data_IF_559310486594
#
_entry.id   IF_559310486594
#
_cell.length_a   1.000
_cell.length_b   1.000
_cell.length_c   1.000
_cell.angle_alpha   90.00
_cell.angle_beta   90.00
_cell.angle_gamma   90.00
#
_symmetry.space_group_name_H-M   'P 1'
#
loop_
_entity.id
_entity.type
_entity.pdbx_description
1 polymer ?
#
# COMPACT_ATOMS: atom_id res chain seq x y z
N UNK A 1 5.03 18.89 20.31
CA UNK A 1 3.28 19.25 19.75
C UNK A 1 3.66 19.92 18.69
N UNK A 2 3.90 21.79 18.64
CA UNK A 2 3.04 22.63 17.50
C UNK A 2 4.21 21.93 16.47
N UNK A 3 5.16 21.19 16.32
CA UNK A 3 6.10 20.88 15.19
C UNK A 3 5.14 19.35 14.04
N UNK A 4 4.27 18.61 15.22
CA UNK A 4 3.31 18.01 14.50
C UNK A 4 2.25 18.19 13.95
N UNK A 5 1.70 19.32 14.86
CA UNK A 5 0.31 20.13 13.81
C UNK A 5 0.75 20.53 13.17
N UNK A 6 1.97 21.37 12.76
CA UNK A 6 2.53 22.20 11.73
C UNK A 6 3.14 20.93 10.63
N UNK A 7 3.85 19.91 11.08
CA UNK A 7 3.81 18.78 9.42
C UNK A 7 2.07 17.78 9.11
N UNK A 8 1.44 17.89 10.19
CA UNK A 8 0.07 17.33 9.49
C UNK A 8 -0.79 18.72 8.64
N UNK A 9 -0.39 19.87 9.10
CA UNK A 9 -1.01 21.18 7.91
C UNK A 9 -0.56 20.91 6.43
N UNK A 10 0.98 20.83 6.78
CA UNK A 10 2.01 21.20 5.57
C UNK A 10 1.44 19.51 4.73
N UNK A 11 0.94 18.53 5.48
CA UNK A 11 0.82 17.29 4.55
C UNK A 11 -0.70 17.14 3.93
N UNK A 12 -1.30 17.86 4.85
CA UNK A 12 -2.76 18.34 4.58
C UNK A 12 -2.90 19.53 3.41
N UNK A 13 -2.13 20.29 3.41
CA UNK A 13 -1.55 20.90 2.09
C UNK A 13 -1.25 20.14 0.91
N UNK A 14 -0.39 19.71 0.89
CA UNK A 14 0.27 18.73 -0.08
C UNK A 14 -0.72 17.52 -0.74
N UNK A 15 -1.66 16.98 0.08
CA UNK A 15 -3.10 16.07 -0.42
C UNK A 15 -3.95 17.02 -1.02
N UNK A 16 -4.33 17.76 -0.70
CA UNK A 16 -4.90 19.05 -1.20
C UNK A 16 -4.59 19.44 -2.60
N UNK A 17 -3.74 19.85 -2.67
CA UNK A 17 -2.57 20.23 -3.92
C UNK A 17 -2.88 18.83 -4.73
N UNK A 18 -3.35 17.86 -4.43
CA UNK A 18 -3.01 16.90 -5.33
C UNK A 18 -1.85 15.79 -5.22
N UNK A 19 -0.44 16.31 -4.64
CA UNK A 19 1.00 16.52 -4.94
C UNK A 19 1.03 14.68 -4.57
N UNK A 20 0.20 14.45 -3.23
CA UNK A 20 0.48 13.23 -2.58
C UNK A 20 -0.52 11.99 -3.63
N UNK A 21 -1.19 12.77 -4.64
CA UNK A 21 -2.48 11.66 -5.00
C UNK A 21 -1.52 10.69 -5.55
N UNK A 22 -0.68 10.21 -6.27
CA UNK A 22 -0.05 8.69 -6.56
C UNK A 22 0.24 8.09 -5.27
N UNK A 23 0.85 8.97 -4.18
CA UNK A 23 1.02 7.80 -2.89
C UNK A 23 0.36 7.47 -2.44
N UNK A 24 -1.08 7.87 -2.34
CA UNK A 24 -2.37 8.16 -1.62
C UNK A 24 -2.88 6.86 -2.52
N UNK A 25 -2.85 7.11 -3.70
CA UNK A 25 -3.81 5.85 -4.54
C UNK A 25 -2.95 4.66 -4.58
N UNK A 26 -2.13 4.60 -4.47
CA UNK A 26 -0.87 3.05 -4.22
C UNK A 26 -1.07 2.27 -2.71
N UNK A 27 -1.45 3.52 -1.67
CA UNK A 27 -2.01 3.02 -0.83
C UNK A 27 -2.97 2.15 -0.70
N UNK A 28 -4.37 2.76 -1.41
CA UNK A 28 -5.80 2.72 -1.72
C UNK A 28 -6.77 3.92 -0.45
N UNK A 29 -5.61 4.70 -0.17
CA UNK A 29 -6.47 5.80 0.33
C UNK A 29 -7.03 7.17 -0.74
N UNK A 30 -8.29 7.59 -0.37
CA UNK A 30 -8.81 8.68 -1.60
C UNK A 30 -8.05 9.88 -0.58
N UNK A 31 -7.93 10.91 -1.61
CA UNK A 31 -7.63 12.58 -0.82
C UNK A 31 -8.58 12.68 0.29
N UNK A 32 -9.94 12.49 -0.06
CA UNK A 32 -11.24 12.92 0.78
C UNK A 32 -10.82 12.08 2.21
N UNK A 33 -10.43 10.76 2.25
CA UNK A 33 -10.23 9.87 3.14
C UNK A 33 -9.01 10.23 4.03
N UNK A 34 -7.94 10.53 3.48
CA UNK A 34 -6.43 11.06 4.06
C UNK A 34 -6.71 12.26 4.53
N UNK A 35 -7.29 13.54 3.86
CA UNK A 35 -7.85 15.16 4.62
C UNK A 35 -8.54 14.38 5.93
N UNK A 36 -9.69 13.67 5.76
CA UNK A 36 -10.68 13.46 7.00
C UNK A 36 -9.35 12.91 8.06
N UNK A 37 -8.56 11.66 7.83
CA UNK A 37 -7.55 11.29 8.69
C UNK A 37 -7.10 12.39 9.35
N UNK A 38 -6.49 13.22 8.74
CA UNK A 38 -5.90 14.28 8.90
C UNK A 38 -6.16 15.24 9.96
N UNK A 39 -7.43 15.52 9.53
CA UNK A 39 -8.49 16.45 10.53
C UNK A 39 -8.42 16.14 11.97
N UNK A 40 -9.05 14.89 11.52
CA UNK A 40 -9.34 14.04 12.88
C UNK A 40 -8.15 13.67 14.04
N UNK A 41 -7.00 13.81 13.20
CA UNK A 41 -5.72 13.85 13.98
C UNK A 41 -5.61 14.88 14.94
N UNK A 42 -5.49 16.20 13.71
CA UNK A 42 -5.49 17.29 14.64
C UNK A 42 -6.37 17.79 15.48
N UNK A 43 -7.83 17.66 15.38
CA UNK A 43 -8.96 17.86 16.08
C UNK A 43 -8.99 16.80 17.52
N UNK A 44 -8.79 15.52 17.10
CA UNK A 44 -8.43 14.73 18.09
C UNK A 44 -7.34 14.82 19.19
N UNK A 45 -6.32 15.14 18.73
CA UNK A 45 -5.24 15.93 19.38
C UNK A 45 -5.39 16.66 20.75
N UNK A 46 -6.55 17.88 20.39
CA UNK A 46 -6.77 18.74 21.74
C UNK A 46 -8.16 18.26 22.70
N UNK A 47 -8.43 16.97 22.46
CA UNK A 47 -9.41 15.87 23.32
C UNK A 47 -8.66 15.79 24.40
N UNK A 48 -9.15 15.36 25.55
CA UNK A 48 -8.86 14.85 26.25
C UNK A 48 -8.24 13.50 26.47
N UNK A 49 -7.19 12.49 26.92
CA UNK A 49 -6.52 11.51 26.69
C UNK A 49 -7.54 10.47 27.30
N UNK A 50 -7.97 9.08 26.86
CA UNK A 50 -8.79 8.30 26.97
C UNK A 50 -8.10 7.71 27.81
N UNK A 51 -8.62 7.25 29.40
CA UNK A 51 -7.96 6.48 30.32
C UNK A 51 -8.20 5.03 30.02
N UNK A 52 -6.74 4.24 29.75
CA UNK A 52 -6.90 2.49 29.46
C UNK A 52 -7.02 1.56 30.80
N UNK A 53 -5.69 2.56 31.57
CA UNK A 53 -5.91 2.04 33.12
C UNK A 53 -5.39 2.68 33.89
N UNK A 54 -5.44 2.69 35.44
CA UNK A 54 -5.04 3.69 36.23
C UNK A 54 -3.54 4.49 36.30
N UNK A 55 -2.50 4.06 35.67
CA UNK A 55 -1.50 4.93 34.86
C UNK A 55 -1.29 4.88 33.76
N UNK A 56 -2.57 4.76 32.75
CA UNK A 56 -1.76 4.44 31.09
C UNK A 56 -3.09 5.27 30.63
N UNK A 57 -3.00 6.12 29.84
CA UNK A 57 -3.99 6.52 28.93
C UNK A 57 -3.64 6.47 27.50
N UNK A 58 -4.43 6.66 26.52
CA UNK A 58 -4.07 6.90 24.87
C UNK A 58 -4.75 8.24 24.49
N UNK A 59 -4.20 8.85 23.29
CA UNK A 59 -3.96 10.43 22.84
C UNK A 59 -5.10 9.78 21.51
N UNK A 60 -6.02 10.58 21.59
CA UNK A 60 -7.03 10.39 20.47
C UNK A 60 -6.41 10.65 19.09
N UNK A 61 -6.11 12.12 18.83
CA UNK A 61 -5.54 12.06 17.70
C UNK A 61 -4.32 11.66 17.21
N UNK A 62 -3.31 11.28 17.99
CA UNK A 62 -1.85 10.72 18.21
C UNK A 62 -1.76 8.74 18.42
N UNK A 63 -2.89 8.79 19.07
CA UNK A 63 -3.24 7.19 19.19
C UNK A 63 -3.89 6.39 18.28
N UNK A 64 -5.56 6.82 18.52
CA UNK A 64 -6.52 6.24 18.58
C UNK A 64 -6.69 6.12 16.96
N UNK A 65 -6.37 7.48 16.08
CA UNK A 65 -6.63 8.16 14.94
C UNK A 65 -5.87 7.32 13.98
N UNK A 66 -4.20 7.65 14.10
CA UNK A 66 -3.77 6.78 13.34
C UNK A 66 -3.71 5.08 13.06
N UNK A 67 -3.70 4.49 14.74
CA UNK A 67 -4.34 2.82 14.66
C UNK A 67 -5.61 2.74 13.81
N UNK A 68 -6.64 3.44 13.54
CA UNK A 68 -7.66 3.16 13.23
C UNK A 68 -7.58 3.22 11.27
N UNK A 69 -6.54 4.59 11.04
CA UNK A 69 -6.05 4.85 9.71
C UNK A 69 -5.25 3.55 9.19
N UNK A 70 -4.31 3.16 10.04
CA UNK A 70 -3.97 1.59 9.88
C UNK A 70 -4.78 0.86 9.79
N UNK A 71 -6.01 0.33 10.58
CA UNK A 71 -6.56 -0.71 10.25
C UNK A 71 -7.78 -0.82 8.72
N UNK A 72 -7.79 0.43 8.35
CA UNK A 72 -8.32 0.60 7.17
C UNK A 72 -7.25 0.45 6.14
N UNK A 73 -6.21 0.54 6.11
CA UNK A 73 -5.01 0.55 5.20
C UNK A 73 -4.54 -1.33 5.22
N UNK A 74 -4.95 -2.06 6.37
CA UNK A 74 -4.91 -3.40 6.41
C UNK A 74 -5.66 -4.25 6.09
N UNK A 75 -6.83 -3.82 6.40
CA UNK A 75 -7.88 -4.16 5.69
C UNK A 75 -8.00 -4.25 4.50
N UNK A 76 -7.49 -2.97 3.46
CA UNK A 76 -7.73 -2.54 1.98
C UNK A 76 -6.35 -4.17 1.79
N UNK A 77 -5.28 -4.30 2.47
CA UNK A 77 -3.99 -5.12 1.75
C UNK A 77 -4.51 -6.27 1.62
N UNK A 78 -3.74 -7.09 0.68
CA UNK A 78 -3.65 -8.65 0.47
C UNK A 78 -3.27 -9.60 1.25
N UNK A 79 -3.14 -10.92 1.69
CA UNK A 79 -3.30 -11.29 2.70
C UNK A 79 -1.13 -11.71 3.05
N UNK A 80 -0.51 -11.40 1.68
CA UNK A 80 0.77 -12.06 1.47
C UNK A 80 1.28 -10.45 2.20
N UNK A 81 0.40 -9.02 1.36
CA UNK A 81 1.11 -7.80 2.26
C UNK A 81 0.66 -7.34 3.71
N UNK A 82 -0.43 -8.06 4.26
CA UNK A 82 -1.12 -7.49 5.51
C UNK A 82 -0.04 -8.47 6.86
N UNK A 83 0.63 -10.04 5.99
CA UNK A 83 1.39 -11.07 7.22
C UNK A 83 2.97 -10.17 6.20
N UNK A 84 3.38 -9.60 5.87
CA UNK A 84 4.56 -8.63 5.76
C UNK A 84 4.76 -7.70 5.90
N UNK A 85 3.64 -6.46 6.18
CA UNK A 85 3.43 -5.44 7.00
C UNK A 85 3.67 -5.53 9.24
N UNK A 86 2.61 -6.90 8.82
CA UNK A 86 2.59 -6.92 10.31
C UNK A 86 4.00 -7.32 11.29
N UNK A 87 4.75 -8.58 10.17
CA UNK A 87 6.15 -8.78 10.57
C UNK A 87 7.08 -7.56 10.67
N UNK A 88 6.63 -6.86 9.82
CA UNK A 88 7.71 -5.42 9.65
C UNK A 88 7.19 -4.47 10.24
N UNK A 89 5.76 -4.23 11.01
CA UNK A 89 5.37 -3.37 12.60
C UNK A 89 6.46 -3.70 13.57
N UNK A 90 6.22 -5.45 13.54
CA UNK A 90 6.87 -6.34 14.89
C UNK A 90 8.12 -6.01 15.03
N UNK A 91 9.16 -5.87 14.07
CA UNK A 91 10.52 -5.47 13.51
C UNK A 91 10.81 -4.34 14.25
N UNK A 92 9.83 -3.17 13.43
CA UNK A 92 10.24 -1.91 13.96
C UNK A 92 10.03 -1.61 15.16
N UNK A 93 8.82 -2.31 15.81
CA UNK A 93 8.50 -1.67 17.19
C UNK A 93 9.66 -2.38 18.29
N UNK A 94 10.39 -4.23 17.76
CA UNK A 94 11.28 -4.36 18.50
C UNK A 94 12.42 -3.24 18.66
N UNK A 95 12.70 -2.97 17.49
CA UNK A 95 14.03 -2.22 17.21
C UNK A 95 14.18 -0.95 17.83
N UNK A 96 12.77 -0.15 17.63
CA UNK A 96 12.52 0.81 18.47
C UNK A 96 12.46 1.05 20.06
N UNK A 97 11.88 0.04 20.65
CA UNK A 97 12.10 -0.93 22.43
C UNK A 97 13.86 -0.50 22.35
N UNK A 98 14.24 -1.28 21.59
CA UNK A 98 16.11 -1.32 21.81
C UNK A 98 16.83 -0.35 21.63
N UNK A 99 16.48 0.71 20.54
CA UNK A 99 16.84 1.54 20.46
C UNK A 99 16.82 2.64 21.46
N UNK A 100 15.80 3.01 21.78
CA UNK A 100 15.76 3.54 23.18
C UNK A 100 16.19 3.20 24.65
N UNK A 101 16.73 2.10 24.59
CA UNK A 101 17.30 1.52 25.76
C UNK A 101 19.58 1.95 25.23
N UNK A 102 19.29 1.88 24.29
CA UNK A 102 21.05 1.95 23.97
C UNK A 102 21.19 3.00 23.84
N UNK A 103 20.22 4.03 22.84
CA UNK A 103 20.89 5.53 22.98
C UNK A 103 20.77 6.20 23.81
N UNK A 104 22.03 7.10 24.14
CA UNK A 104 21.81 7.85 25.66
C UNK A 104 21.52 9.62 25.10
N UNK A 105 19.71 9.66 24.57
CA UNK A 105 19.63 10.76 24.39
C UNK A 105 18.99 11.45 25.61
N UNK A 106 19.91 11.40 26.03
CA UNK A 106 19.29 12.14 27.53
C UNK A 106 19.23 13.79 27.36
N UNK A 107 18.87 14.65 27.50
CA UNK A 107 18.79 16.29 27.37
C UNK A 107 19.64 17.13 27.32
N UNK A 108 20.72 16.65 28.17
CA UNK A 108 22.00 17.48 28.34
C UNK A 108 23.11 17.17 27.21
N UNK A 109 22.55 16.07 26.05
CA UNK A 109 23.38 15.71 25.28
C UNK A 109 22.59 15.86 23.99
N UNK A 110 21.10 15.98 24.08
CA UNK A 110 20.45 16.48 22.89
C UNK A 110 20.57 17.34 22.25
N UNK A 111 21.49 17.85 21.53
CA UNK A 111 21.61 19.57 21.62
C UNK A 111 21.86 19.75 20.11
N UNK A 112 21.71 18.87 19.32
CA UNK A 112 21.64 18.81 17.95
C UNK A 112 20.28 18.29 16.95
N UNK A 113 19.12 17.03 17.65
CA UNK A 113 18.20 16.68 17.33
C UNK A 113 17.68 16.01 18.33
N UNK A 114 16.06 16.53 18.44
CA UNK A 114 14.95 16.32 19.21
C UNK A 114 14.68 14.93 18.98
N UNK A 115 14.68 13.65 20.27
CA UNK A 115 14.57 12.52 20.07
C UNK A 115 13.02 12.06 19.41
N UNK A 116 12.17 12.57 19.34
CA UNK A 116 11.07 12.33 18.78
C UNK A 116 11.32 12.22 17.83
N UNK A 117 12.26 13.67 16.60
CA UNK A 117 12.47 13.21 15.33
C UNK A 117 13.25 12.44 14.88
N UNK A 118 14.67 11.76 16.02
CA UNK A 118 15.58 10.80 15.69
C UNK A 118 15.07 9.49 15.31
N UNK A 119 13.91 9.21 16.51
CA UNK A 119 13.17 7.66 16.61
C UNK A 119 12.12 7.73 15.52
N UNK A 120 11.09 8.46 15.08
CA UNK A 120 10.34 8.83 14.42
C UNK A 120 10.72 8.58 12.83
N UNK A 121 12.97 9.37 12.61
CA UNK A 121 13.11 8.70 11.38
C UNK A 121 13.32 7.13 11.91
N UNK A 122 14.46 7.03 12.60
CA UNK A 122 15.08 5.53 12.48
C UNK A 122 13.92 4.55 12.31
N UNK A 123 12.41 5.11 13.10
CA UNK A 123 10.89 4.01 12.79
C UNK A 123 10.98 3.86 11.16
N UNK A 124 11.23 5.14 10.90
CA UNK A 124 10.52 5.10 9.61
C UNK A 124 11.47 4.31 8.31
N UNK A 125 12.52 4.45 8.17
CA UNK A 125 13.57 3.93 7.82
C UNK A 125 13.28 1.90 8.06
N UNK A 126 13.54 1.72 8.80
CA UNK A 126 13.35 0.53 9.38
C UNK A 126 12.18 0.19 9.01
N UNK A 127 10.85 0.45 9.17
CA UNK A 127 9.44 -0.07 8.42
C UNK A 127 9.25 -0.23 7.17
N UNK A 128 10.42 1.09 6.46
CA UNK A 128 10.44 0.98 5.06
C UNK A 128 11.37 -0.12 4.34
N UNK A 129 12.30 -0.69 5.15
CA UNK A 129 13.32 -2.07 4.35
C UNK A 129 12.36 -3.06 4.56
N UNK A 130 11.68 -3.36 5.50
CA UNK A 130 11.00 -4.27 6.46
C UNK A 130 9.95 -4.31 5.23
N UNK A 131 9.00 -3.43 5.46
CA UNK A 131 7.51 -3.05 4.90
C UNK A 131 7.40 -3.13 3.49
N UNK A 132 8.68 -2.85 2.69
CA UNK A 132 8.92 -2.55 1.17
C UNK A 132 7.85 -1.81 0.28
N UNK A 133 6.68 -1.82 -0.05
CA UNK A 133 5.18 -1.19 -0.35
C UNK A 133 4.77 0.06 0.37
N UNK A 134 4.70 0.46 -0.35
CA UNK A 134 4.29 2.19 0.67
C UNK A 134 3.12 1.70 1.54
N UNK A 135 1.93 1.31 1.53
CA UNK A 135 1.03 0.78 2.58
C UNK A 135 1.43 -0.23 3.42
N UNK A 136 2.47 -1.04 3.25
CA UNK A 136 3.33 -1.78 4.21
C UNK A 136 4.16 -1.01 5.28
N UNK A 137 4.87 -0.34 4.33
CA UNK A 137 5.98 0.53 5.38
C UNK A 137 5.06 1.60 6.36
N UNK A 138 4.20 2.40 5.45
CA UNK A 138 3.26 3.40 6.66
C UNK A 138 2.76 2.20 8.03
N UNK A 139 2.30 0.98 7.16
CA UNK A 139 1.61 0.75 8.62
C UNK A 139 2.54 0.39 9.68
N UNK A 140 3.67 -0.57 8.87
CA UNK A 140 4.75 -1.09 9.72
C UNK A 140 4.81 0.30 10.61
N UNK A 141 5.19 1.38 10.05
CA UNK A 141 6.07 2.69 10.53
C UNK A 141 5.14 3.32 12.06
N UNK A 142 3.75 3.28 11.94
CA UNK A 142 2.73 3.36 12.67
C UNK A 142 2.38 2.64 13.92
N UNK A 143 2.50 1.29 13.57
CA UNK A 143 2.11 0.33 14.56
C UNK A 143 3.24 -0.16 14.51
N UNK A 144 4.81 -0.33 14.50
CA UNK A 144 6.07 -0.23 15.23
C UNK A 144 6.37 1.09 16.79
N UNK A 145 6.16 1.81 16.27
CA UNK A 145 5.93 3.03 17.32
C UNK A 145 5.53 2.85 18.15
N UNK A 146 3.69 2.46 17.89
CA UNK A 146 2.90 1.95 18.91
C UNK A 146 3.37 0.70 19.90
N UNK A 147 3.90 -0.35 19.03
CA UNK A 147 4.05 -1.63 19.37
C UNK A 147 5.41 -1.37 20.76
N UNK A 148 6.33 -0.24 20.34
CA UNK A 148 7.97 -0.50 21.10
C UNK A 148 6.65 0.62 22.42
N UNK A 149 5.90 1.36 22.10
CA UNK A 149 5.08 2.13 23.46
C UNK A 149 4.73 0.94 24.31
N UNK A 150 4.06 -0.31 23.76
CA UNK A 150 3.23 -1.34 24.39
C UNK A 150 4.36 -2.09 25.15
N UNK A 151 5.56 -2.26 24.58
CA UNK A 151 6.76 -2.89 25.19
C UNK A 151 7.13 -2.46 26.52
N UNK A 152 7.45 -0.83 26.20
CA UNK A 152 8.10 -0.46 27.01
C UNK A 152 6.88 -0.51 28.18
N UNK A 153 6.07 -0.37 28.00
CA UNK A 153 4.63 -0.55 28.94
C UNK A 153 4.95 -2.16 29.55
N UNK A 154 5.24 -2.85 28.91
CA UNK A 154 5.02 -4.15 29.68
C UNK A 154 6.52 -4.31 30.50
N UNK A 155 7.30 -4.10 29.84
CA UNK A 155 8.81 -3.73 30.90
C UNK A 155 8.45 -3.39 31.89
N UNK A 156 7.73 -1.87 32.19
CA UNK A 156 7.46 -0.77 33.24
C UNK A 156 6.71 -2.04 34.18
N UNK A 157 5.73 -2.26 34.07
CA UNK A 157 4.48 -3.08 34.53
C UNK A 157 5.83 -4.30 35.49
N UNK A 158 5.71 -5.14 34.62
CA UNK A 158 6.54 -6.54 34.46
C UNK A 158 7.97 -6.15 36.07
N UNK A 159 8.58 -4.66 35.70
CA UNK A 159 9.50 -4.24 36.89
C UNK A 159 9.52 -3.84 37.72
N UNK A 160 7.87 -3.59 38.25
CA UNK A 160 6.67 -3.01 39.33
C UNK A 160 7.31 -1.53 39.53
N UNK A 161 7.99 -0.75 38.27
CA UNK A 161 8.13 0.78 38.47
C UNK A 161 6.73 1.57 38.54
N UNK A 162 6.58 2.42 39.38
CA UNK A 162 5.51 3.20 38.92
C UNK A 162 5.96 4.42 38.06
N UNK A 163 5.32 4.31 37.12
CA UNK A 163 5.19 5.73 36.19
C UNK A 163 3.80 5.84 35.32
N UNK A 164 3.40 6.88 35.50
CA UNK A 164 2.24 7.00 34.16
C UNK A 164 2.53 7.02 33.31
N UNK A 165 2.50 6.62 32.14
CA UNK A 165 2.91 6.49 30.75
C UNK A 165 1.71 6.57 30.01
N UNK A 166 1.55 7.50 28.56
CA UNK A 166 0.11 7.95 27.75
C UNK A 166 1.09 7.69 26.32
N UNK A 167 0.58 6.49 25.96
CA UNK A 167 0.25 6.39 24.71
C UNK A 167 -0.06 7.36 24.17
N UNK A 168 0.86 7.45 22.42
CA UNK A 168 0.14 8.45 22.01
C UNK A 168 0.38 10.14 22.53
N UNK A 169 1.33 10.46 23.70
CA UNK A 169 1.04 11.61 24.11
C UNK A 169 2.25 12.68 23.27
N UNK A 170 2.12 13.68 24.19
CA UNK A 170 3.30 14.89 23.61
C UNK A 170 4.01 15.01 22.64
N UNK A 171 4.61 13.46 22.53
CA UNK A 171 6.11 13.11 21.80
C UNK A 171 5.90 12.33 21.05
N UNK A 172 5.05 11.46 20.99
CA UNK A 172 5.03 9.88 20.47
C UNK A 172 3.64 10.25 19.17
N UNK A 173 3.12 11.38 19.52
CA UNK A 173 2.56 12.02 17.71
C UNK A 173 3.19 12.06 17.51
N UNK A 174 3.98 13.07 17.48
CA UNK A 174 4.73 13.56 16.62
C UNK A 174 5.94 12.74 15.94
N UNK A 175 6.26 11.47 16.79
CA UNK A 175 7.44 10.21 16.54
C UNK A 175 6.46 9.37 15.27
N UNK A 176 4.87 9.13 15.99
CA UNK A 176 3.68 8.12 14.34
C UNK A 176 3.42 8.84 13.70
N UNK A 177 3.08 9.94 13.55
CA UNK A 177 3.21 10.73 12.29
C UNK A 177 4.54 10.53 11.00
N UNK A 178 5.68 11.43 11.74
CA UNK A 178 6.75 11.23 11.67
C UNK A 178 7.25 10.01 10.58
N UNK A 179 6.96 8.64 11.54
CA UNK A 179 7.55 7.76 10.99
C UNK A 179 6.41 6.91 9.98
N UNK A 180 5.08 7.33 9.99
CA UNK A 180 4.74 6.97 8.54
C UNK A 180 4.85 7.50 7.75
N UNK A 181 5.18 9.44 7.82
CA UNK A 181 5.44 9.96 6.25
C UNK A 181 7.01 9.93 6.17
N UNK A 182 7.77 9.24 6.59
CA UNK A 182 9.13 8.93 6.46
C UNK A 182 9.23 7.59 5.97
N UNK A 183 8.23 6.64 6.51
CA UNK A 183 8.12 5.31 5.84
C UNK A 183 7.58 5.22 4.58
N UNK A 184 6.35 6.15 4.39
CA UNK A 184 5.81 6.17 3.32
C UNK A 184 6.49 6.64 2.09
N UNK A 185 7.18 7.71 2.01
CA UNK A 185 7.96 8.81 1.36
C UNK A 185 9.29 7.44 1.01
N UNK A 186 9.85 7.39 1.50
CA UNK A 186 10.93 6.26 1.26
C UNK A 186 10.63 5.43 0.15
N UNK A 187 9.45 4.58 0.50
CA UNK A 187 8.62 3.43 -0.03
C UNK A 187 8.65 4.15 -2.11
N UNK A 188 7.63 5.35 -1.67
CA UNK A 188 7.87 6.00 -3.10
C UNK A 188 9.07 6.45 -3.41
N UNK A 189 10.00 7.06 -3.42
CA UNK A 189 11.37 7.59 -3.66
C UNK A 189 11.64 5.83 -4.29
N UNK A 190 11.90 5.44 -3.42
CA UNK A 190 12.84 3.71 -4.04
C UNK A 190 11.71 3.00 -4.43
N UNK A 191 10.62 2.86 -4.82
CA UNK A 191 9.51 2.40 -5.69
C UNK A 191 9.54 2.91 -7.27
N UNK A 192 9.25 4.19 -7.18
CA UNK A 192 9.60 4.88 -8.18
C UNK A 192 10.85 5.01 -9.07
N UNK A 193 11.58 4.94 -8.12
CA UNK A 193 13.30 4.43 -8.89
C UNK A 193 12.94 3.41 -9.72
N UNK A 194 13.04 2.54 -8.93
CA UNK A 194 13.08 0.63 -9.53
C UNK A 194 11.91 0.48 -10.36
N UNK A 195 10.82 1.03 -10.58
CA UNK A 195 9.68 1.18 -11.67
C UNK A 195 10.58 1.70 -13.11
N UNK A 196 10.85 3.07 -12.85
CA UNK A 196 11.59 3.75 -13.81
C UNK A 196 13.28 3.00 -14.66
N UNK A 197 13.84 1.86 -13.37
CA UNK A 197 14.90 1.42 -13.68
C UNK A 197 14.50 0.09 -14.53
N UNK A 198 13.26 -0.41 -14.08
CA UNK A 198 13.38 -1.90 -14.60
C UNK A 198 12.19 -1.76 -15.91
N UNK A 199 11.93 -0.91 -16.73
CA UNK A 199 11.03 -0.43 -17.41
C UNK A 199 9.84 0.32 -17.84
N UNK A 200 10.17 1.73 -18.04
CA UNK A 200 9.03 2.51 -18.73
C UNK A 200 8.08 1.79 -19.86
N UNK A 201 6.92 1.87 -19.97
CA UNK A 201 6.15 1.71 -20.76
C UNK A 201 6.58 0.94 -22.10
N UNK A 202 6.07 0.22 -22.70
CA UNK A 202 5.87 -0.71 -23.78
C UNK A 202 4.59 0.14 -24.30
N UNK A 203 4.76 1.50 -25.08
CA UNK A 203 3.75 1.93 -25.41
C UNK A 203 3.63 1.36 -26.66
N UNK A 204 2.64 0.36 -26.29
CA UNK A 204 1.78 -0.47 -27.38
C UNK A 204 1.21 0.31 -28.68
N UNK A 205 1.90 0.34 -29.54
CA UNK A 205 1.21 0.79 -30.94
C UNK A 205 -0.33 0.92 -30.86
N UNK A 206 -1.23 1.40 -30.61
CA UNK A 206 -2.54 2.15 -30.24
C UNK A 206 -2.99 2.39 -31.74
N UNK A 207 -2.02 2.45 -32.90
CA UNK A 207 -2.63 3.38 -33.63
C UNK A 207 -3.09 2.25 -35.09
N UNK A 208 -3.39 0.88 -34.47
CA UNK A 208 -3.94 -0.09 -35.76
C UNK A 208 -5.07 -0.74 -35.80
N UNK A 209 -5.97 -0.08 -34.94
CA UNK A 209 -7.45 -0.68 -34.57
C UNK A 209 -8.63 -0.06 -35.22
N UNK A 210 -8.21 1.10 -36.02
CA UNK A 210 -9.46 2.19 -36.00
C UNK A 210 -9.91 2.14 -37.55
N UNK A 211 -9.76 1.13 -38.28
CA UNK A 211 -10.60 1.25 -39.86
C UNK A 211 -10.82 0.02 -40.57
N UNK A 212 -11.54 -1.61 -40.17
CA UNK A 212 -11.74 -2.44 -40.74
C UNK A 212 -12.94 -3.22 -39.98
N UNK A 213 -13.93 -2.08 -39.65
CA UNK A 213 -15.26 -2.46 -39.52
C UNK A 213 -16.76 -1.89 -40.51
N UNK A 214 -16.49 -1.17 -41.36
CA UNK A 214 -17.28 -0.45 -42.52
C UNK A 214 -17.55 -0.41 -43.85
N UNK A 215 -16.97 -1.70 -44.57
CA UNK A 215 -17.62 -2.46 -45.43
C UNK A 215 -16.89 -3.64 -46.02
N UNK A 216 -18.10 -5.03 -46.05
CA UNK A 216 -18.73 -5.15 -46.70
C UNK A 216 -19.81 -6.07 -46.48
N UNK A 217 -20.98 -5.61 -46.44
CA UNK A 217 -22.10 -6.22 -46.36
C UNK A 217 -22.80 -6.22 -47.96
N UNK A 218 -21.65 -7.04 -48.63
CA UNK A 218 -22.21 -6.89 -50.01
C UNK A 218 -21.32 -8.12 -50.43
N UNK A 219 -22.10 -9.15 -51.27
CA UNK A 219 -21.66 -10.61 -52.62
C UNK A 219 -20.99 -11.95 -51.30
N UNK A 220 -21.99 -12.34 -50.39
CA UNK A 220 -22.15 -13.65 -50.78
C UNK A 220 -22.39 -14.40 -51.83
N UNK A 221 -20.94 -14.95 -52.66
CA UNK A 221 -21.38 -15.51 -53.72
C UNK A 221 -21.26 -16.94 -53.20
N UNK A 222 -21.86 -18.03 -53.03
CA UNK A 222 -20.97 -19.73 -53.01
C UNK A 222 -20.57 -19.78 -53.99
N UNK A 223 -19.45 -20.39 -53.97
CA UNK A 223 -17.88 -21.03 -54.57
C UNK A 223 -18.57 -21.96 -55.21
N UNK A 224 -19.20 -21.94 -56.62
CA UNK A 224 -19.54 -23.20 -57.51
C UNK A 224 -18.48 -24.11 -57.69
N UNK A 225 -17.76 -24.26 -57.42
CA UNK A 225 -16.23 -25.00 -57.92
C UNK A 225 -16.21 -26.71 -56.44
N UNK A 226 -17.13 -26.66 -55.98
CA UNK A 226 -17.23 -27.63 -54.74
C UNK A 226 -18.19 -28.42 -55.67
N UNK A 227 -19.04 -27.95 -56.28
CA UNK A 227 -19.98 -28.86 -56.97
C UNK A 227 -19.67 -29.49 -58.07
N UNK A 228 -18.91 -29.16 -58.98
CA UNK A 228 -18.64 -29.92 -60.25
C UNK A 228 -17.78 -30.91 -59.89
N UNK A 229 -16.94 -30.94 -58.59
CA UNK A 229 -16.04 -32.14 -58.28
C UNK A 229 -16.76 -33.19 -57.64
N UNK A 230 -18.04 -32.59 -57.08
CA UNK A 230 -18.71 -33.78 -56.38
C UNK A 230 -19.61 -34.63 -57.25
N UNK A 231 -20.50 -33.88 -58.30
CA UNK A 231 -20.75 -33.97 -59.50
C UNK A 231 -20.09 -35.12 -60.60
N UNK A 232 -18.82 -34.97 -60.62
CA UNK A 232 -17.94 -36.04 -61.49
C UNK A 232 -17.42 -37.10 -60.74
N UNK A 233 -17.49 -36.79 -59.57
CA UNK A 233 -17.06 -38.03 -58.34
C UNK A 233 -18.06 -39.07 -58.36
N UNK A 234 -19.65 -38.31 -58.26
CA UNK A 234 -20.68 -39.38 -58.23
C UNK A 234 -20.75 -40.28 -59.58
N UNK A 235 -20.87 -39.14 -60.42
CA UNK A 235 -20.71 -40.24 -62.12
C UNK A 235 -19.78 -41.03 -62.56
N UNK A 236 -18.77 -40.81 -62.16
CA UNK A 236 -17.41 -42.00 -62.02
C UNK A 236 -17.64 -43.52 -61.23
N UNK A 237 -18.03 -42.99 -59.96
CA UNK A 237 -18.04 -44.21 -59.27
C UNK A 237 -19.37 -45.03 -60.04
N UNK A 238 -20.99 -44.26 -60.64
CA UNK A 238 -21.91 -44.80 -60.87
C UNK A 238 -21.62 -45.86 -62.46
N UNK A 239 -20.42 -45.12 -63.01
CA UNK A 239 -20.11 -46.22 -64.62
C UNK A 239 -19.15 -47.06 -64.18
N UNK A 240 -18.54 -47.14 -63.22
CA UNK A 240 -17.53 -48.57 -62.49
C UNK A 240 -18.17 -49.48 -62.24
N UNK A 241 -19.66 -49.27 -61.38
CA UNK A 241 -20.39 -50.24 -61.22
C UNK A 241 -21.39 -50.88 -62.35
N UNK A 242 -20.98 -50.13 -63.36
CA UNK A 242 -22.13 -50.58 -64.99
C UNK A 242 -21.52 -51.68 -65.01
N UNK A 243 -20.42 -51.09 -65.43
CA UNK A 243 -19.26 -52.20 -66.50
C UNK A 243 -18.58 -53.46 -65.67
N UNK A 244 -19.23 -53.46 -64.56
CA UNK A 244 -18.63 -54.78 -63.62
C UNK A 244 -19.73 -56.21 -63.63
N UNK A 245 -21.09 -55.38 -64.28
CA UNK A 245 -22.12 -56.64 -64.07
C UNK A 245 -22.83 -56.70 -65.40
N UNK A 246 -21.94 -56.48 -66.44
CA UNK A 246 -22.47 -56.96 -67.81
C UNK A 246 -21.87 -58.43 -68.53
N UNK A 247 -20.88 -58.70 -67.58
CA UNK A 247 -19.54 -59.77 -67.86
C UNK A 247 -20.24 -60.84 -67.40
N UNK A 248 -21.26 -61.66 -66.96
CA UNK A 248 -22.04 -62.74 -66.40
C UNK A 248 -23.79 -62.95 -67.05
N UNK A 249 -23.44 -63.06 -68.43
CA UNK A 249 -25.14 -63.70 -68.57
C UNK A 249 -24.72 -63.85 -70.26
#
# INVERSE_FOLDING_TARGET
>A
MFYGYVLLLAVAALVYFGVLQRVLDRMGLTDKIALWFIAAMIIGGFLPDIPLADNFAINIGGGIVPLVLVGYLFYKADNRERLRSALAAVITGIAIFYAMRILPLEPTYAGILDPTFTFGIIAGVIAYIAGRSRRGAFIAGITGIVLSDIFAMADVFIRGVQGTTIIGGAGIFDAVVLAGLISVGLAEIVGESYERLTGGPDQKDDDNLGDRDRSQTQDFKPDLSLQETSEELTQSEVKEDEDKNSDDT
#
